data_IF_961901274771
#
_entry.id   IF_961901274771
#
_cell.length_a   1.000
_cell.length_b   1.000
_cell.length_c   1.000
_cell.angle_alpha   90.00
_cell.angle_beta   90.00
_cell.angle_gamma   90.00
#
_symmetry.space_group_name_H-M   'P 1'
#
loop_
_entity.id
_entity.type
_entity.pdbx_description
1 polymer ?
#
# COMPACT_ATOMS: atom_id res chain seq x y z
N UNK A 1 -0.73 -11.81 23.78
CA UNK A 1 -1.16 -10.92 25.09
C UNK A 1 -1.32 -9.91 25.05
N UNK A 2 -2.82 -9.25 24.42
CA UNK A 2 -3.33 -8.08 23.93
C UNK A 2 -2.50 -7.17 25.50
N UNK A 3 -1.53 -6.11 24.58
CA UNK A 3 -1.27 -4.92 25.72
C UNK A 3 -1.66 -3.44 24.87
N UNK A 4 -2.94 -3.51 24.85
CA UNK A 4 -4.58 -3.11 23.72
C UNK A 4 -4.79 -1.47 24.75
N UNK A 5 -4.34 -1.44 26.37
CA UNK A 5 -5.04 -0.76 27.02
C UNK A 5 -4.68 0.38 27.77
N UNK A 6 -3.12 0.69 27.32
CA UNK A 6 -2.84 1.84 28.07
C UNK A 6 -3.21 3.37 27.72
N UNK A 7 -3.72 3.64 26.96
CA UNK A 7 -4.04 4.90 26.48
C UNK A 7 -5.30 4.83 26.94
N UNK A 8 -5.91 3.81 27.70
CA UNK A 8 -6.93 4.51 28.62
C UNK A 8 -6.88 4.66 30.18
N UNK A 9 -5.49 4.78 30.58
CA UNK A 9 -5.00 5.40 31.38
C UNK A 9 -4.65 6.69 31.30
N UNK A 10 -4.79 7.43 30.02
CA UNK A 10 -4.59 9.25 29.48
C UNK A 10 -5.73 9.58 29.89
N UNK A 11 -5.58 10.48 30.75
CA UNK A 11 -6.78 11.53 31.30
C UNK A 11 -6.85 12.31 30.45
N UNK A 12 -7.21 12.07 28.90
CA UNK A 12 -7.84 12.48 27.82
C UNK A 12 -8.96 13.68 28.01
N UNK A 13 -10.07 12.54 28.41
CA UNK A 13 -11.45 13.16 28.76
C UNK A 13 -11.64 14.49 29.83
N UNK A 14 -10.45 14.31 30.57
CA UNK A 14 -10.25 15.27 32.19
C UNK A 14 -9.98 16.50 31.29
N UNK A 15 -9.06 16.48 30.56
CA UNK A 15 -8.32 17.85 29.61
C UNK A 15 -9.07 18.20 28.98
N UNK A 16 -9.83 17.18 28.25
CA UNK A 16 -10.33 18.15 27.07
C UNK A 16 -11.69 18.86 28.35
N UNK A 17 -12.18 17.83 29.08
CA UNK A 17 -13.31 19.03 29.56
C UNK A 17 -13.03 20.10 30.42
N UNK A 18 -11.31 20.51 30.76
CA UNK A 18 -10.70 21.67 31.65
C UNK A 18 -11.07 22.72 30.41
N UNK A 19 -10.61 22.50 28.81
CA UNK A 19 -10.31 23.06 28.24
C UNK A 19 -11.68 23.94 27.74
N UNK A 20 -12.59 22.89 27.89
CA UNK A 20 -14.17 23.49 27.47
C UNK A 20 -14.25 24.56 28.61
N UNK A 21 -14.34 24.02 29.54
CA UNK A 21 -13.98 24.94 30.94
C UNK A 21 -13.71 26.23 31.13
N UNK A 22 -12.30 26.62 30.34
CA UNK A 22 -11.56 27.57 30.71
C UNK A 22 -12.22 28.30 29.49
N UNK A 23 -12.43 27.51 28.33
CA UNK A 23 -13.08 28.13 27.04
C UNK A 23 -14.24 28.99 27.24
N UNK A 24 -15.63 28.58 28.13
CA UNK A 24 -16.85 29.06 29.03
C UNK A 24 -16.30 29.98 29.65
N UNK A 25 -15.03 30.38 30.92
CA UNK A 25 -14.99 30.94 31.79
C UNK A 25 -14.35 32.68 30.84
N UNK A 26 -13.22 32.25 29.75
CA UNK A 26 -12.36 33.22 29.19
C UNK A 26 -13.95 33.91 28.19
N UNK A 27 -14.76 33.48 27.70
CA UNK A 27 -15.78 34.13 27.20
C UNK A 27 -16.81 34.88 28.49
N UNK A 28 -17.30 34.30 29.50
CA UNK A 28 -17.78 35.09 30.75
C UNK A 28 -17.11 36.14 30.75
N UNK A 29 -15.24 35.85 31.02
CA UNK A 29 -14.81 37.15 31.22
C UNK A 29 -14.93 38.58 30.85
N UNK A 30 -14.62 37.79 29.06
CA UNK A 30 -15.00 38.77 28.02
C UNK A 30 -16.04 39.96 28.32
N UNK A 31 -17.21 38.74 28.19
CA UNK A 31 -18.80 39.47 28.77
C UNK A 31 -18.40 40.75 29.72
N UNK A 32 -18.46 39.97 31.42
CA UNK A 32 -18.19 40.38 32.20
C UNK A 32 -17.54 41.92 32.42
N UNK A 33 -16.37 42.47 31.06
CA UNK A 33 -15.20 42.78 32.05
C UNK A 33 -15.92 44.49 30.63
N UNK A 34 -16.89 43.55 29.86
CA UNK A 34 -17.47 44.79 28.53
C UNK A 34 -18.69 45.24 29.22
N UNK A 35 -19.62 44.77 30.29
CA UNK A 35 -20.30 45.68 31.30
C UNK A 35 -20.05 45.99 32.19
N UNK A 36 -18.78 45.77 32.91
CA UNK A 36 -18.60 46.06 34.33
C UNK A 36 -18.35 45.62 35.23
N UNK A 37 -19.11 44.44 35.31
CA UNK A 37 -19.70 43.52 36.40
C UNK A 37 -18.46 42.95 37.16
N UNK A 38 -17.89 44.20 37.96
CA UNK A 38 -16.96 43.78 38.56
C UNK A 38 -17.42 42.36 39.68
N UNK A 39 -18.49 41.78 40.05
CA UNK A 39 -18.67 40.98 41.01
C UNK A 39 -18.40 39.48 40.31
N UNK A 40 -18.97 39.41 39.04
CA UNK A 40 -18.93 38.30 37.93
C UNK A 40 -17.61 38.23 37.67
N UNK A 41 -16.92 39.40 37.21
CA UNK A 41 -15.50 39.34 37.15
C UNK A 41 -14.61 38.68 38.07
N UNK A 42 -14.34 39.19 39.26
CA UNK A 42 -13.71 38.44 40.23
C UNK A 42 -13.82 36.77 40.37
N UNK A 43 -14.94 36.80 40.39
CA UNK A 43 -15.61 35.13 40.38
C UNK A 43 -14.79 34.29 39.39
N UNK A 44 -15.34 34.62 38.22
CA UNK A 44 -14.84 33.84 37.15
C UNK A 44 -13.54 33.82 36.76
N UNK A 45 -12.41 34.58 37.58
CA UNK A 45 -11.15 35.41 37.45
C UNK A 45 -10.86 34.01 38.55
N UNK A 46 -11.02 33.66 39.44
CA UNK A 46 -10.84 32.52 40.50
C UNK A 46 -10.85 31.08 40.00
N UNK A 47 -11.83 30.64 39.43
CA UNK A 47 -12.05 29.88 38.38
C UNK A 47 -11.52 29.40 37.39
N UNK A 48 -11.31 30.59 36.66
CA UNK A 48 -10.21 30.22 35.69
C UNK A 48 -8.94 29.92 36.05
N UNK A 49 -8.26 30.65 36.97
CA UNK A 49 -7.04 30.38 37.67
C UNK A 49 -7.16 29.21 38.47
N UNK A 50 -8.23 28.82 39.08
CA UNK A 50 -8.28 27.06 39.51
C UNK A 50 -8.34 26.07 38.43
N UNK A 51 -8.81 26.53 37.41
CA UNK A 51 -8.50 25.47 36.16
C UNK A 51 -7.69 25.38 35.32
N UNK A 52 -6.91 26.39 35.26
CA UNK A 52 -5.57 26.68 34.76
C UNK A 52 -4.70 25.99 35.52
N UNK A 53 -4.34 26.16 36.77
CA UNK A 53 -3.37 25.01 37.63
C UNK A 53 -3.95 23.78 37.14
N UNK A 54 -4.83 23.19 37.48
CA UNK A 54 -6.01 22.24 37.65
C UNK A 54 -5.19 21.47 35.73
N UNK A 55 -5.53 22.43 34.91
CA UNK A 55 -4.86 22.00 33.42
C UNK A 55 -3.28 21.79 33.15
N UNK A 56 -2.49 22.57 33.94
CA UNK A 56 -0.89 22.16 34.15
C UNK A 56 -0.67 20.59 34.79
N UNK A 57 -1.46 20.62 36.07
CA UNK A 57 -1.10 19.46 36.70
C UNK A 57 -1.87 18.38 35.71
N UNK A 58 -2.60 18.08 35.23
CA UNK A 58 -3.20 16.96 34.37
C UNK A 58 -2.33 16.69 33.14
N UNK A 59 -1.69 18.18 32.59
CA UNK A 59 -0.70 17.80 31.47
C UNK A 59 0.37 16.99 31.83
N UNK A 60 1.01 17.67 33.20
CA UNK A 60 2.43 17.04 33.60
C UNK A 60 1.97 15.68 33.69
N UNK A 61 1.31 15.11 34.36
CA UNK A 61 0.98 13.77 34.56
C UNK A 61 1.01 13.04 33.09
N UNK A 62 -0.09 13.35 32.23
CA UNK A 62 -0.33 13.12 31.05
C UNK A 62 1.45 13.46 29.79
N UNK A 63 1.97 14.19 29.75
CA UNK A 63 3.35 14.36 29.11
C UNK A 63 3.97 13.30 29.26
N UNK A 64 4.73 13.35 30.83
CA UNK A 64 5.48 11.70 30.64
C UNK A 64 4.63 10.62 30.37
N UNK A 65 3.87 10.13 30.38
CA UNK A 65 3.14 9.12 29.72
C UNK A 65 3.27 8.96 28.02
N UNK A 66 2.92 10.07 27.70
CA UNK A 66 2.65 10.36 26.28
C UNK A 66 4.13 10.03 25.57
N UNK A 67 5.37 10.44 26.36
CA UNK A 67 6.58 10.02 26.17
C UNK A 67 6.89 8.93 26.16
N UNK A 68 6.73 8.51 27.42
CA UNK A 68 7.24 6.99 27.72
C UNK A 68 6.60 6.04 26.62
N UNK A 69 5.11 6.08 26.03
CA UNK A 69 4.76 5.44 25.35
C UNK A 69 5.22 5.44 24.01
N UNK A 70 5.58 6.77 23.68
CA UNK A 70 6.20 6.90 22.20
C UNK A 70 7.50 5.92 22.22
N UNK A 71 8.25 5.99 23.19
CA UNK A 71 9.46 5.83 22.93
C UNK A 71 9.07 3.96 23.36
N UNK A 72 8.49 3.63 23.84
CA UNK A 72 8.40 2.22 23.99
C UNK A 72 7.76 1.63 22.71
N UNK A 73 7.09 2.61 22.32
CA UNK A 73 6.53 2.18 20.52
C UNK A 73 7.65 2.14 19.52
N UNK A 74 8.82 3.13 19.75
CA UNK A 74 9.84 3.26 19.14
C UNK A 74 10.56 2.12 19.59
N UNK A 75 11.14 1.51 20.65
CA UNK A 75 11.84 0.58 21.10
C UNK A 75 11.16 -1.02 20.54
N UNK A 76 9.66 -1.00 20.28
CA UNK A 76 8.86 -2.34 19.90
C UNK A 76 9.51 -2.55 18.01
N UNK A 77 9.21 -0.90 17.84
CA UNK A 77 9.84 -0.54 16.28
C UNK A 77 11.19 -1.56 15.80
N UNK A 78 12.01 -1.51 16.47
CA UNK A 78 13.51 -1.58 16.85
C UNK A 78 13.63 -3.51 17.14
N UNK A 79 12.64 -3.52 17.80
CA UNK A 79 12.78 -5.25 18.31
C UNK A 79 12.41 -6.35 17.07
N UNK A 80 13.37 -7.13 17.10
CA UNK A 80 13.16 -8.55 16.21
C UNK A 80 11.88 -8.91 16.08
N UNK A 81 11.12 -8.52 17.69
CA UNK A 81 9.48 -8.86 17.61
C UNK A 81 8.60 -8.34 16.38
N UNK A 82 9.03 -7.31 15.99
CA UNK A 82 8.22 -6.33 15.23
C UNK A 82 7.70 -6.94 13.71
N UNK A 83 8.67 -7.38 13.18
CA UNK A 83 8.75 -7.91 11.92
C UNK A 83 7.85 -9.61 12.04
N UNK A 84 8.09 -10.40 12.93
CA UNK A 84 7.30 -11.38 12.81
C UNK A 84 5.41 -11.05 13.42
N UNK A 85 5.42 -10.15 14.31
CA UNK A 85 4.29 -9.81 14.39
C UNK A 85 3.76 -8.95 13.25
N UNK A 86 4.40 -8.32 12.66
CA UNK A 86 4.01 -7.69 11.21
C UNK A 86 3.33 -9.04 10.36
N UNK A 87 4.61 -9.79 9.76
CA UNK A 87 4.69 -10.69 9.17
C UNK A 87 3.63 -11.79 9.32
N UNK A 88 2.83 -11.95 10.22
CA UNK A 88 2.09 -12.98 10.45
C UNK A 88 0.74 -12.20 10.50
N UNK A 89 0.45 -10.77 11.17
CA UNK A 89 -0.61 -10.17 10.88
C UNK A 89 -1.01 -10.08 9.18
N UNK A 90 0.27 -9.49 8.43
CA UNK A 90 -0.18 -9.64 6.63
C UNK A 90 -0.58 -10.91 6.32
N UNK A 91 -0.15 -11.99 6.73
CA UNK A 91 -0.84 -13.54 6.42
C UNK A 91 -2.18 -13.39 6.93
N UNK A 92 -2.95 -13.28 8.22
CA UNK A 92 -3.65 -13.04 8.53
C UNK A 92 -4.88 -12.61 7.76
N UNK A 93 -4.28 -11.08 7.08
CA UNK A 93 -5.10 -10.30 6.41
C UNK A 93 -5.43 -11.09 4.86
N UNK A 94 -5.23 -12.01 4.67
CA UNK A 94 -4.75 -12.88 3.42
C UNK A 94 -3.81 -12.39 2.45
N UNK A 95 -2.86 -11.45 2.93
CA UNK A 95 -1.99 -10.91 1.75
C UNK A 95 -0.71 -12.22 1.78
N UNK A 96 -0.07 -12.16 0.15
CA UNK A 96 1.03 -13.19 0.46
C UNK A 96 1.98 -12.19 -0.36
N UNK A 97 2.97 -12.70 0.65
CA UNK A 97 4.90 -11.95 0.29
C UNK A 97 5.60 -12.65 -0.09
N UNK A 98 6.91 -11.88 -0.25
CA UNK A 98 7.70 -11.89 -0.28
C UNK A 98 8.97 -11.33 0.16
N UNK A 99 10.21 -11.89 0.34
CA UNK A 99 11.40 -11.04 1.02
C UNK A 99 11.29 -11.02 2.46
N UNK A 100 11.96 -9.54 2.81
CA UNK A 100 12.19 -9.93 4.53
C UNK A 100 12.15 -8.28 4.95
N UNK A 101 11.96 -8.17 6.30
CA UNK A 101 12.01 -6.63 6.84
C UNK A 101 13.20 -6.26 6.09
N UNK A 102 12.83 -4.96 5.93
CA UNK A 102 12.03 -3.64 6.32
C UNK A 102 10.98 -3.90 4.23
N UNK A 103 11.57 -4.91 3.71
CA UNK A 103 11.50 -4.78 2.25
C UNK A 103 10.67 -5.97 1.92
N UNK A 104 8.97 -5.57 1.31
CA UNK A 104 8.52 -7.23 0.87
C UNK A 104 7.71 -6.81 -0.33
N UNK A 105 7.57 -7.79 -1.13
CA UNK A 105 6.84 -7.80 -2.19
C UNK A 105 5.68 -8.20 -2.07
N UNK A 106 4.59 -8.02 -2.28
CA UNK A 106 3.19 -8.09 -2.14
C UNK A 106 2.82 -8.01 -3.67
N UNK A 107 3.16 -8.56 -4.76
CA UNK A 107 2.49 -8.66 -5.68
C UNK A 107 1.30 -8.11 -6.86
N UNK A 108 0.68 -6.83 -7.04
CA UNK A 108 2.21 -6.04 -8.01
C UNK A 108 2.57 -5.04 -7.20
N UNK A 109 2.39 -5.06 -5.92
CA UNK A 109 3.10 -3.74 -4.91
C UNK A 109 4.36 -4.22 -4.51
N UNK A 110 5.21 -2.87 -3.94
CA UNK A 110 5.94 -3.35 -3.13
C UNK A 110 5.84 -2.26 -2.29
N UNK A 111 5.96 -3.18 -0.66
CA UNK A 111 6.10 -2.61 0.28
C UNK A 111 7.68 -2.23 1.02
N UNK A 112 7.67 -1.04 1.54
CA UNK A 112 8.84 -0.59 2.15
C UNK A 112 9.01 0.11 3.36
N UNK A 113 9.67 -0.55 4.57
CA UNK A 113 8.98 0.52 6.30
C UNK A 113 10.65 1.11 6.58
N UNK A 114 10.43 2.53 6.54
CA UNK A 114 11.50 3.14 6.86
C UNK A 114 11.58 4.03 8.27
N UNK A 115 11.98 2.97 9.12
CA UNK A 115 11.14 3.29 10.60
C UNK A 115 12.07 4.47 11.07
N UNK A 116 13.28 4.43 10.57
CA UNK A 116 13.70 6.08 10.72
C UNK A 116 13.17 7.48 10.20
N UNK A 117 12.43 7.15 8.84
CA UNK A 117 11.59 8.43 8.58
C UNK A 117 10.23 8.23 9.62
N UNK A 118 9.69 7.46 9.83
CA UNK A 118 8.51 7.05 10.60
C UNK A 118 7.17 7.20 9.43
N UNK A 119 7.94 6.33 8.15
CA UNK A 119 7.06 6.04 6.94
C UNK A 119 6.82 4.51 6.35
N UNK A 120 5.76 4.12 6.22
CA UNK A 120 5.54 2.79 5.61
C UNK A 120 5.27 3.31 4.21
N UNK A 121 6.32 2.76 2.75
CA UNK A 121 5.89 2.95 1.68
C UNK A 121 5.02 1.86 0.50
N UNK A 122 4.00 2.07 0.10
CA UNK A 122 3.63 1.35 -0.45
C UNK A 122 3.48 1.18 -2.04
N UNK A 123 4.44 0.61 -3.09
CA UNK A 123 4.08 1.37 -4.29
C UNK A 123 3.98 0.18 -5.67
N UNK A 124 3.50 0.73 -6.77
CA UNK A 124 3.62 0.53 -8.04
C UNK A 124 4.10 1.15 -8.76
N UNK A 125 5.12 0.90 -9.28
CA UNK A 125 6.19 1.98 -10.23
C UNK A 125 5.73 3.23 -9.94
N UNK A 126 5.55 4.67 -10.05
CA UNK A 126 5.52 5.66 -9.94
C UNK A 126 4.39 6.07 -8.83
N UNK A 127 3.41 5.22 -8.61
CA UNK A 127 2.57 5.52 -7.60
C UNK A 127 2.93 4.93 -6.41
N UNK A 128 2.56 5.85 -5.54
CA UNK A 128 3.51 5.43 -4.21
C UNK A 128 2.42 5.80 -3.03
N UNK A 129 1.86 5.11 -1.80
CA UNK A 129 0.93 5.54 -0.76
C UNK A 129 1.64 5.47 0.53
N UNK A 130 1.52 6.58 1.27
CA UNK A 130 2.83 6.42 2.45
C UNK A 130 1.78 6.76 3.52
N UNK A 131 2.18 5.78 4.49
CA UNK A 131 1.60 6.05 6.16
C UNK A 131 2.78 6.34 7.31
N UNK A 132 2.35 6.60 7.65
CA UNK A 132 3.06 6.30 9.54
C UNK A 132 2.60 5.76 10.00
N UNK A 133 1.62 5.07 9.95
CA UNK A 133 0.81 3.35 11.04
C UNK A 133 2.17 2.25 10.70
N UNK A 134 2.39 2.10 11.94
CA UNK A 134 3.59 1.06 12.09
C UNK A 134 2.51 -0.06 13.42
N UNK A 135 1.10 0.32 13.17
CA UNK A 135 0.37 -0.86 14.54
C UNK A 135 0.29 -1.97 13.58
N UNK A 136 0.94 -3.27 13.55
CA UNK A 136 0.68 -4.38 12.26
C UNK A 136 -0.57 -4.73 11.88
N UNK A 137 -1.70 -4.59 12.95
CA UNK A 137 -3.32 -4.79 12.34
C UNK A 137 -3.82 -3.66 11.86
N UNK A 138 -3.39 -2.08 11.97
CA UNK A 138 -4.03 -1.50 11.01
C UNK A 138 -3.24 -1.04 9.97
N UNK A 139 -1.88 -1.20 10.01
CA UNK A 139 -1.19 -1.37 8.10
C UNK A 139 -1.55 -2.27 7.53
N UNK A 140 -1.80 -3.73 8.10
CA UNK A 140 -1.89 -4.94 7.34
C UNK A 140 -3.54 -4.94 6.49
N UNK A 141 -4.60 -3.94 7.36
CA UNK A 141 -5.25 -3.45 6.75
C UNK A 141 -5.57 -2.74 5.85
N UNK A 142 -4.91 -1.46 6.02
CA UNK A 142 -4.45 -0.35 5.11
C UNK A 142 -3.85 -1.36 3.91
N UNK A 143 -2.67 -1.86 3.53
CA UNK A 143 -2.50 -2.57 3.05
C UNK A 143 -3.59 -3.15 1.88
N UNK A 144 -4.38 -4.13 2.57
CA UNK A 144 -5.53 -4.88 2.32
C UNK A 144 -6.64 -4.03 1.37
N UNK A 145 -7.01 -3.12 1.98
CA UNK A 145 -7.73 -2.28 1.23
C UNK A 145 -7.39 -1.77 -0.05
N UNK A 146 -6.04 -1.21 -0.05
CA UNK A 146 -5.32 -1.07 -1.76
C UNK A 146 -5.39 -2.28 -2.59
N UNK A 147 -4.67 -3.39 -2.19
CA UNK A 147 -4.83 -4.28 -2.58
C UNK A 147 -6.38 -4.72 -3.31
N UNK A 148 -7.46 -4.56 -2.47
CA UNK A 148 -8.79 -5.35 -2.96
C UNK A 148 -9.35 -4.25 -3.78
N UNK A 149 -8.91 -2.88 -3.91
CA UNK A 149 -9.32 -1.95 -5.00
C UNK A 149 -8.26 -2.13 -6.43
N UNK A 150 -7.02 -2.85 -6.33
CA UNK A 150 -6.73 -2.82 -7.13
C UNK A 150 -7.29 -4.10 -8.24
N UNK A 151 -6.96 -5.82 -7.23
CA UNK A 151 -7.67 -7.33 -7.59
C UNK A 151 -9.17 -6.55 -8.02
N UNK A 152 -10.06 -5.98 -7.73
CA UNK A 152 -11.60 -5.94 -7.95
C UNK A 152 -11.84 -5.26 -9.11
N UNK A 153 -10.61 -4.37 -9.31
CA UNK A 153 -10.50 -4.01 -11.02
C UNK A 153 -10.69 -4.88 -12.04
N UNK A 154 -11.98 -5.08 -12.50
CA UNK A 154 -12.27 -5.62 -13.59
C UNK A 154 -10.97 -5.66 -14.69
N UNK A 155 -10.41 -6.49 -14.90
CA UNK A 155 -9.11 -6.84 -15.50
C UNK A 155 -9.87 -6.96 -17.22
N UNK A 156 -9.40 -6.16 -17.93
CA UNK A 156 -10.05 -6.20 -19.81
C UNK A 156 -8.86 -6.85 -19.94
N UNK A 157 -9.21 -8.29 -20.27
CA UNK A 157 -8.53 -9.23 -20.59
C UNK A 157 -8.53 -9.30 -22.30
N UNK A 158 -9.94 -8.75 -23.28
CA UNK A 158 -9.59 -8.50 -24.07
C UNK A 158 -9.05 -7.23 -25.09
N UNK A 159 -8.61 -5.89 -24.28
CA UNK A 159 -8.03 -4.87 -24.47
C UNK A 159 -6.59 -5.40 -24.27
N UNK A 160 -6.23 -6.14 -23.29
CA UNK A 160 -4.84 -6.88 -23.19
C UNK A 160 -4.30 -7.29 -24.24
N UNK A 161 -4.89 -8.20 -24.31
CA UNK A 161 -4.89 -9.60 -25.76
C UNK A 161 -4.73 -8.65 -26.92
N UNK A 162 -5.21 -7.41 -27.28
CA UNK A 162 -5.47 -6.99 -28.02
C UNK A 162 -3.71 -6.07 -28.31
N UNK A 163 -3.25 -5.57 -26.63
CA UNK A 163 -2.26 -4.86 -26.63
C UNK A 163 -0.92 -5.44 -27.17
N UNK A 164 -1.14 -7.30 -25.98
CA UNK A 164 -0.03 -8.09 -26.58
C UNK A 164 0.27 -8.32 -27.88
N UNK A 165 -1.02 -8.89 -28.87
CA UNK A 165 -1.09 -9.01 -30.55
C UNK A 165 -0.19 -7.82 -31.22
N UNK A 166 -0.68 -6.93 -30.67
CA UNK A 166 0.03 -5.65 -31.76
C UNK A 166 1.98 -5.87 -31.14
N UNK A 167 2.06 -5.98 -30.38
CA UNK A 167 3.39 -6.05 -29.77
C UNK A 167 4.16 -7.28 -30.33
N UNK A 168 3.16 -8.41 -30.35
CA UNK A 168 3.93 -9.73 -31.09
C UNK A 168 3.93 -9.57 -31.90
N UNK A 169 3.63 -8.71 -33.02
CA UNK A 169 3.11 -8.81 -34.63
C UNK A 169 4.72 -7.71 -34.61
N UNK A 170 4.87 -6.80 -33.99
CA UNK A 170 6.36 -5.95 -34.52
C UNK A 170 7.24 -6.75 -33.89
N UNK A 171 7.24 -7.56 -32.47
CA UNK A 171 7.95 -8.14 -32.15
C UNK A 171 9.15 -9.65 -32.92
N UNK A 172 7.86 -10.12 -33.17
CA UNK A 172 7.98 -11.05 -34.23
C UNK A 172 8.69 -10.78 -35.92
N UNK A 173 8.10 -9.92 -35.93
CA UNK A 173 9.00 -9.20 -37.54
C UNK A 173 10.53 -8.98 -37.23
N UNK A 174 10.61 -8.21 -36.24
CA UNK A 174 11.98 -7.77 -35.59
C UNK A 174 12.45 -9.33 -35.16
N UNK A 175 12.28 -9.78 -34.38
CA UNK A 175 13.10 -11.40 -34.01
C UNK A 175 13.48 -12.12 -35.45
N UNK A 176 12.60 -12.42 -36.12
CA UNK A 176 12.70 -13.25 -37.80
C UNK A 176 13.36 -12.54 -38.55
N UNK A 177 13.06 -11.15 -38.85
CA UNK A 177 14.19 -10.72 -39.65
C UNK A 177 12.80 -10.71 -40.96
N UNK A 178 11.88 -10.38 -40.85
CA UNK A 178 10.45 -10.93 -41.63
C UNK A 178 9.63 -9.40 -41.63
N UNK A 179 9.23 -9.23 -43.12
CA UNK A 179 8.26 -8.50 -42.92
C UNK A 179 6.87 -9.06 -42.54
N UNK A 180 6.43 -10.28 -42.81
CA UNK A 180 5.26 -11.03 -42.53
C UNK A 180 5.43 -12.05 -41.48
N UNK A 181 4.32 -11.98 -40.38
CA UNK A 181 4.43 -12.22 -39.40
C UNK A 181 4.51 -14.09 -39.57
N UNK A 182 5.09 -14.99 -38.57
CA UNK A 182 5.35 -15.46 -38.76
C UNK A 182 4.80 -16.39 -36.84
N UNK A 183 3.54 -16.74 -37.71
CA UNK A 183 2.38 -16.93 -36.59
C UNK A 183 2.96 -18.81 -35.68
N UNK A 184 2.68 -18.62 -34.45
CA UNK A 184 3.59 -19.73 -34.13
C UNK A 184 4.55 -19.91 -33.54
N UNK A 185 4.88 -19.09 -33.71
CA UNK A 185 6.83 -18.79 -33.35
C UNK A 185 6.85 -17.84 -31.97
N UNK A 186 8.07 -18.56 -30.90
CA UNK A 186 7.91 -17.59 -29.80
C UNK A 186 8.68 -16.27 -29.73
N UNK A 187 7.63 -15.30 -29.70
CA UNK A 187 8.45 -13.84 -29.36
C UNK A 187 8.59 -13.69 -28.07
N UNK A 188 10.32 -13.48 -27.33
CA UNK A 188 10.29 -13.27 -25.48
C UNK A 188 9.20 -12.43 -25.19
N UNK A 189 9.02 -12.42 -23.99
CA UNK A 189 8.40 -11.68 -22.98
C UNK A 189 8.80 -10.25 -22.77
N UNK A 190 10.04 -10.34 -22.65
CA UNK A 190 11.02 -9.00 -22.38
C UNK A 190 10.49 -8.34 -23.45
N UNK A 191 10.53 -8.71 -24.89
CA UNK A 191 10.41 -8.19 -25.85
C UNK A 191 9.25 -7.42 -25.71
N UNK A 192 7.72 -7.62 -25.59
CA UNK A 192 6.79 -7.63 -25.72
C UNK A 192 6.84 -6.50 -25.23
N UNK A 193 6.89 -6.95 -23.29
CA UNK A 193 7.12 -5.45 -22.37
C UNK A 193 7.34 -4.60 -23.17
N UNK A 194 8.71 -4.57 -23.38
CA UNK A 194 9.71 -3.94 -23.90
C UNK A 194 8.95 -2.68 -25.12
N UNK A 195 7.91 -3.12 -26.09
CA UNK A 195 7.34 -2.77 -27.03
C UNK A 195 6.01 -2.50 -26.71
N UNK A 196 4.83 -2.85 -25.50
CA UNK A 196 4.08 -2.50 -24.78
C UNK A 196 4.61 -0.85 -24.14
N UNK A 197 5.95 -0.93 -23.71
CA UNK A 197 6.14 0.11 -22.86
C UNK A 197 7.30 0.98 -23.33
N UNK A 198 7.37 0.89 -24.95
CA UNK A 198 8.42 2.02 -25.84
C UNK A 198 9.70 2.83 -25.43
N UNK A 199 8.47 3.77 -24.66
CA UNK A 199 8.80 4.85 -23.77
C UNK A 199 9.44 4.99 -21.89
N UNK A 200 10.42 5.37 -22.14
CA UNK A 200 10.70 5.25 -20.62
C UNK A 200 9.67 5.61 -19.71
N UNK A 201 8.80 6.98 -19.66
CA UNK A 201 7.37 7.33 -18.96
C UNK A 201 6.64 6.28 -19.11
N UNK A 202 6.24 5.36 -20.25
CA UNK A 202 5.33 4.11 -20.24
C UNK A 202 5.15 3.00 -19.11
N UNK A 203 6.88 2.92 -19.43
CA UNK A 203 7.32 1.77 -18.33
C UNK A 203 7.21 2.49 -16.55
N UNK A 204 7.05 3.65 -16.27
CA UNK A 204 6.81 4.10 -15.31
C UNK A 204 5.21 4.24 -14.62
N UNK A 205 4.33 4.28 -15.59
CA UNK A 205 2.68 4.32 -15.40
C UNK A 205 2.33 2.89 -15.36
N UNK A 206 3.15 2.38 -16.54
CA UNK A 206 2.85 0.20 -16.80
C UNK A 206 4.22 -0.13 -16.40
N UNK A 207 4.55 -0.27 -15.15
CA UNK A 207 5.69 -1.19 -14.29
C UNK A 207 5.39 -3.13 -14.52
N UNK A 208 6.55 -3.01 -14.53
CA UNK A 208 6.99 -4.60 -14.75
C UNK A 208 5.82 -5.87 -14.00
N UNK A 209 5.85 -5.26 -13.12
CA UNK A 209 5.35 -6.04 -12.02
C UNK A 209 4.02 -6.11 -11.96
N UNK A 210 3.08 -4.58 -12.84
CA UNK A 210 1.95 -4.63 -13.02
C UNK A 210 1.33 -5.46 -14.49
N UNK A 211 2.34 -5.65 -15.13
CA UNK A 211 2.41 -6.48 -16.03
C UNK A 211 2.62 -8.18 -15.81
N UNK A 212 3.57 -8.30 -14.85
CA UNK A 212 3.38 -9.45 -14.55
C UNK A 212 2.17 -10.42 -14.21
N UNK A 213 1.53 -9.07 -13.18
CA UNK A 213 0.20 -9.43 -12.43
C UNK A 213 -1.13 -9.79 -13.85
N UNK A 214 -0.98 -8.81 -14.75
CA UNK A 214 -1.83 -9.08 -15.64
C UNK A 214 -1.34 -9.90 -16.61
N UNK A 215 0.02 -10.46 -16.46
CA UNK A 215 0.12 -12.07 -17.36
C UNK A 215 -0.39 -12.76 -16.78
N UNK A 216 -0.91 -12.89 -15.10
CA UNK A 216 -0.76 -14.01 -14.14
C UNK A 216 -2.20 -14.31 -14.26
N UNK A 217 -3.26 -12.83 -14.13
CA UNK A 217 -4.53 -12.95 -14.81
C UNK A 217 -4.92 -13.57 -15.68
N UNK A 218 -4.26 -13.01 -17.04
CA UNK A 218 -4.44 -13.94 -18.38
C UNK A 218 -4.80 -15.18 -18.59
N UNK A 219 -3.32 -16.10 -17.79
CA UNK A 219 -3.00 -16.90 -17.80
C UNK A 219 -3.79 -17.95 -16.45
N UNK A 220 -5.04 -17.32 -16.19
CA UNK A 220 -6.07 -17.95 -15.21
C UNK A 220 -7.17 -18.55 -16.56
N UNK A 221 -7.19 -17.91 -17.74
CA UNK A 221 -7.82 -18.54 -18.34
C UNK A 221 -7.61 -20.08 -19.21
N UNK A 222 -8.45 -20.51 -19.34
CA UNK A 222 -8.23 -21.88 -19.74
C UNK A 222 -7.94 -21.79 -21.35
N UNK A 223 -8.68 -21.11 -22.20
CA UNK A 223 -8.03 -20.98 -23.92
C UNK A 223 -8.36 -19.28 -23.35
N UNK A 224 -7.20 -18.86 -24.00
CA UNK A 224 -7.00 -17.46 -24.46
C UNK A 224 -6.71 -17.05 -25.83
N UNK A 225 -8.38 -16.63 -26.15
CA UNK A 225 -8.51 -15.87 -27.32
C UNK A 225 -8.83 -14.43 -27.39
N UNK A 226 -8.44 -14.26 -28.59
CA UNK A 226 -9.04 -12.85 -29.16
C UNK A 226 -9.01 -12.85 -30.78
N UNK A 227 -10.53 -12.38 -31.42
CA UNK A 227 -10.97 -13.02 -32.81
C UNK A 227 -10.03 -13.81 -32.94
N UNK A 228 -9.53 -14.08 -34.11
CA UNK A 228 -8.80 -15.67 -34.38
C UNK A 228 -7.73 -15.87 -33.99
N UNK A 229 -7.44 -15.01 -33.08
CA UNK A 229 -5.89 -15.44 -32.46
C UNK A 229 -5.98 -16.32 -31.32
N UNK A 230 -4.93 -17.39 -31.08
CA UNK A 230 -4.87 -18.26 -29.84
C UNK A 230 -3.61 -17.65 -29.27
N UNK A 231 -3.49 -17.59 -27.80
CA UNK A 231 -2.19 -16.96 -27.32
C UNK A 231 -1.58 -18.29 -26.21
N UNK A 232 -0.56 -18.45 -26.08
CA UNK A 232 0.48 -19.79 -25.67
C UNK A 232 1.22 -19.05 -24.97
N UNK A 233 2.11 -19.18 -23.75
CA UNK A 233 3.13 -18.72 -22.82
C UNK A 233 3.76 -20.39 -22.81
N UNK A 234 5.57 -19.85 -23.49
CA UNK A 234 6.34 -20.72 -23.36
C UNK A 234 7.13 -20.59 -22.01
N UNK A 235 7.49 -21.78 -21.35
CA UNK A 235 8.46 -21.92 -20.33
C UNK A 235 9.65 -21.43 -20.21
N UNK A 236 10.48 -21.04 -19.82
CA UNK A 236 12.05 -20.91 -19.68
C UNK A 236 12.37 -21.51 -19.39
N UNK A 237 13.37 -22.52 -20.19
CA UNK A 237 14.36 -24.09 -20.13
C UNK A 237 15.40 -23.67 -18.49
N UNK A 238 16.08 -22.51 -18.73
CA UNK A 238 16.54 -21.95 -17.26
C UNK A 238 15.36 -21.07 -16.66
N UNK A 239 15.37 -21.60 -15.44
CA UNK A 239 14.14 -20.60 -14.56
C UNK A 239 14.99 -19.29 -14.51
N UNK A 240 16.30 -19.19 -14.60
CA UNK A 240 17.01 -17.63 -13.68
C UNK A 240 16.10 -16.75 -14.96
N UNK A 241 15.52 -16.68 -16.24
CA UNK A 241 15.13 -16.50 -17.92
C UNK A 241 14.22 -16.32 -17.90
N UNK A 242 13.06 -16.90 -17.06
CA UNK A 242 11.83 -16.40 -17.07
C UNK A 242 11.01 -15.17 -16.44
N UNK A 243 10.13 -14.42 -16.66
CA UNK A 243 9.31 -13.57 -16.06
C UNK A 243 8.50 -14.49 -14.97
N UNK A 244 8.56 -14.09 -13.98
CA UNK A 244 7.82 -14.70 -12.44
C UNK A 244 6.46 -13.74 -12.62
N UNK A 245 5.37 -14.65 -13.09
CA UNK A 245 4.12 -14.05 -12.58
C UNK A 245 3.29 -15.11 -12.08
N UNK A 246 2.39 -14.27 -11.02
CA UNK A 246 1.34 -14.62 -9.97
C UNK A 246 0.10 -14.61 -10.14
N UNK A 247 -0.21 -15.70 -10.67
CA UNK A 247 -2.35 -15.96 -10.71
C UNK A 247 -2.63 -15.36 -9.53
N UNK A 248 -4.32 -14.97 -9.41
CA UNK A 248 -5.27 -14.59 -8.14
C UNK A 248 -5.13 -15.57 -6.95
N UNK A 249 -4.83 -16.92 -7.08
CA UNK A 249 -4.35 -18.13 -6.13
C UNK A 249 -2.81 -17.34 -5.52
N UNK A 250 -2.10 -16.58 -6.10
CA UNK A 250 -0.58 -16.74 -5.47
C UNK A 250 0.53 -17.98 -6.12
N UNK A 251 -0.31 -18.55 -6.57
CA UNK A 251 0.84 -19.30 -7.42
C UNK A 251 1.52 -19.34 -8.08
N UNK A 252 2.85 -19.53 -8.63
CA UNK A 252 3.57 -18.84 -9.27
C UNK A 252 4.08 -19.95 -10.43
N UNK A 253 4.38 -18.83 -11.57
CA UNK A 253 4.70 -19.89 -12.72
C UNK A 253 5.67 -18.72 -13.09
N UNK A 254 6.58 -19.09 -14.46
CA UNK A 254 7.87 -18.49 -14.91
C UNK A 254 7.15 -18.68 -16.77
N UNK A 255 7.20 -17.58 -17.32
CA UNK A 255 7.00 -17.48 -18.93
C UNK A 255 8.11 -16.52 -19.47
N UNK A 256 8.70 -17.14 -20.18
CA UNK A 256 9.68 -16.69 -21.22
C UNK A 256 9.18 -16.24 -22.73
N UNK A 257 8.41 -16.21 -23.21
CA UNK A 257 7.81 -16.14 -24.41
C UNK A 257 6.56 -16.33 -24.45
N UNK A 258 5.71 -15.62 -25.51
CA UNK A 258 4.64 -15.41 -26.02
C UNK A 258 4.63 -15.90 -27.41
N UNK A 259 3.82 -17.05 -27.80
CA UNK A 259 3.49 -17.63 -29.06
C UNK A 259 2.04 -16.80 -29.32
N UNK A 260 1.52 -16.78 -30.53
CA UNK A 260 0.56 -16.56 -30.96
C UNK A 260 0.35 -17.39 -32.19
N UNK A 261 -0.92 -17.97 -32.52
CA UNK A 261 -1.56 -18.25 -33.16
C UNK A 261 -2.98 -17.71 -34.57
N UNK A 262 -2.74 -17.98 -35.56
CA UNK A 262 -3.88 -17.70 -36.40
C UNK A 262 -4.68 -18.57 -36.90
N UNK A 263 -6.29 -18.68 -36.68
CA UNK A 263 -6.95 -19.68 -37.08
C UNK A 263 -6.97 -20.83 -35.88
N UNK A 264 -7.46 -21.81 -36.19
CA UNK A 264 -7.60 -22.57 -35.19
C UNK A 264 -6.83 -23.79 -35.26
N UNK A 265 -5.83 -23.77 -36.04
CA UNK A 265 -4.28 -24.58 -35.98
C UNK A 265 -3.43 -24.43 -34.61
#
# INVERSE_FOLDING_TARGET
MSNHNNLNNLRWDELVSLIRRLNKNFTQLKTALSVWDKKTNDNILKLANENINQLGMVWEAMHNQIINEAQNKEEILKSETYPVSLEKTLREAGLKFKGEFPNYELTPFKLNLNINEGTVRLSLGRKSETTGIFEPNRLAAWIAQHYKSLVEKRFDSQRFCRDLLAAYEYGNKIAYRNDKVLWGKAVSIFTIYGLMTGYHVSRQIYPKNLFSYELGRLKEQYDIRYKEYRFDFGQPRNPAHGLVVVDSQGRESRISSLIIYKGDE
#
